data_IF_229854860211
#
_entry.id   IF_229854860211
#
_cell.length_a   1.000
_cell.length_b   1.000
_cell.length_c   1.000
_cell.angle_alpha   90.00
_cell.angle_beta   90.00
_cell.angle_gamma   90.00
#
_symmetry.space_group_name_H-M   'P 1'
#
loop_
_entity.id
_entity.type
_entity.pdbx_description
1 polymer ?
#
# COMPACT_ATOMS: atom_id res chain seq x y z
N UNK A 1 -22.97 -24.72 10.77
CA UNK A 1 -21.91 -24.76 12.13
C UNK A 1 -21.29 -23.35 12.08
N UNK A 2 -22.02 -22.30 13.02
CA UNK A 2 -21.06 -21.21 13.08
C UNK A 2 -19.95 -20.83 14.08
N UNK A 3 -18.75 -20.52 12.75
CA UNK A 3 -17.14 -20.74 14.09
C UNK A 3 -17.15 -19.18 14.19
N UNK A 4 -16.84 -19.37 15.80
CA UNK A 4 -16.33 -17.95 16.59
C UNK A 4 -15.04 -17.78 15.73
N UNK A 5 -14.99 -15.98 16.10
CA UNK A 5 -13.56 -15.61 15.82
C UNK A 5 -12.58 -15.75 16.20
N UNK A 6 -12.60 -15.98 17.86
CA UNK A 6 -11.84 -16.38 18.34
C UNK A 6 -10.74 -18.15 18.24
N UNK A 7 -11.98 -18.87 17.82
CA UNK A 7 -12.14 -20.39 17.63
C UNK A 7 -10.95 -19.41 16.15
N UNK A 8 -11.54 -19.18 15.27
CA UNK A 8 -10.51 -18.73 13.94
C UNK A 8 -8.82 -18.33 14.01
N UNK A 9 -8.97 -17.28 15.17
CA UNK A 9 -7.70 -16.55 15.72
C UNK A 9 -6.91 -17.59 16.70
N UNK A 10 -7.52 -18.64 17.06
CA UNK A 10 -6.52 -19.23 17.90
C UNK A 10 -5.84 -20.07 17.03
N UNK A 11 -7.00 -20.42 15.92
CA UNK A 11 -6.43 -21.70 15.20
C UNK A 11 -5.03 -20.97 13.89
N UNK A 12 -5.19 -19.68 13.76
CA UNK A 12 -4.43 -19.22 12.68
C UNK A 12 -2.87 -19.13 13.58
N UNK A 13 -3.31 -18.50 14.93
CA UNK A 13 -2.09 -18.61 15.56
C UNK A 13 -1.60 -19.93 15.85
N UNK A 14 -2.16 -20.91 16.48
CA UNK A 14 -1.40 -22.52 16.50
C UNK A 14 -0.55 -22.65 15.26
N UNK A 15 -1.45 -22.55 13.93
CA UNK A 15 -0.78 -22.33 12.47
C UNK A 15 0.32 -21.54 12.21
N UNK A 16 0.60 -20.89 13.20
CA UNK A 16 2.22 -19.82 13.29
C UNK A 16 1.46 -18.35 12.51
N UNK A 17 0.75 -18.44 11.90
CA UNK A 17 0.45 -17.02 11.08
C UNK A 17 0.15 -15.29 12.50
N UNK A 18 0.51 -14.34 11.70
CA UNK A 18 0.81 -13.96 12.36
C UNK A 18 -0.63 -12.36 11.80
N UNK A 19 -0.85 -11.70 13.09
CA UNK A 19 -1.98 -11.01 12.21
C UNK A 19 -0.72 -9.32 11.77
N UNK A 20 -1.24 -8.87 10.64
CA UNK A 20 -0.31 -7.76 9.84
C UNK A 20 -1.76 -6.55 9.54
N UNK A 21 -0.81 -5.47 9.75
CA UNK A 21 -1.94 -4.26 8.96
C UNK A 21 -1.65 -4.39 7.48
N UNK A 22 -2.83 -4.44 6.39
CA UNK A 22 -2.76 -4.36 4.75
C UNK A 22 -2.10 -3.05 4.78
N UNK A 23 -1.03 -3.47 4.06
CA UNK A 23 -0.74 -1.25 2.80
C UNK A 23 -2.21 -1.67 2.21
N UNK A 24 -2.45 -0.56 2.32
CA UNK A 24 -3.22 0.38 1.18
C UNK A 24 -2.43 0.70 0.24
N UNK A 25 -1.71 0.22 -0.99
CA UNK A 25 -1.37 0.34 -2.06
C UNK A 25 -2.13 0.32 -3.03
N UNK A 26 -2.38 0.80 -4.44
CA UNK A 26 -2.84 0.90 -5.13
C UNK A 26 -2.27 -0.14 -6.18
N UNK A 27 -3.30 -1.49 -6.63
CA UNK A 27 -2.82 -2.80 -6.96
C UNK A 27 -2.38 -2.69 -8.22
N UNK A 28 -0.43 -2.82 -8.04
CA UNK A 28 -0.08 -3.05 -9.27
C UNK A 28 0.36 -4.23 -9.58
N UNK A 29 -0.78 -5.08 -9.67
CA UNK A 29 -0.97 -6.41 -10.67
C UNK A 29 -0.87 -6.21 -12.15
N UNK A 30 -0.86 -7.37 -12.81
CA UNK A 30 -1.03 -7.00 -14.17
C UNK A 30 -2.96 -7.38 -14.60
N UNK A 31 -3.16 -5.80 -14.31
CA UNK A 31 -4.59 -5.09 -14.55
C UNK A 31 -4.40 -4.55 -16.14
N UNK A 32 -5.85 -4.67 -17.23
CA UNK A 32 -5.25 -3.81 -18.77
C UNK A 32 -4.47 -2.77 -18.47
N UNK A 33 -4.18 -2.56 -20.10
CA UNK A 33 -3.56 -1.01 -20.57
C UNK A 33 -3.06 -0.35 -19.84
N UNK A 34 -4.31 0.56 -19.33
CA UNK A 34 -4.15 1.58 -18.26
C UNK A 34 -2.84 1.61 -16.91
N UNK A 35 -2.77 0.69 -16.51
CA UNK A 35 -1.86 0.59 -15.27
C UNK A 35 -0.48 -0.15 -16.22
N UNK A 36 0.05 -0.50 -16.73
CA UNK A 36 1.29 -1.08 -17.47
C UNK A 36 1.72 0.59 -17.59
N UNK A 37 1.37 1.43 -18.28
CA UNK A 37 1.71 2.29 -19.27
C UNK A 37 2.38 4.06 -17.46
N UNK A 38 1.31 3.33 -16.26
CA UNK A 38 1.87 4.20 -15.12
C UNK A 38 2.90 3.82 -14.79
N UNK A 39 3.20 2.53 -14.32
CA UNK A 39 4.50 1.73 -14.58
C UNK A 39 5.31 2.62 -15.48
N UNK A 40 5.60 2.41 -16.76
CA UNK A 40 6.50 3.04 -17.66
C UNK A 40 6.48 4.26 -17.76
N UNK A 41 5.25 5.00 -17.27
CA UNK A 41 5.80 6.69 -17.21
C UNK A 41 6.50 6.62 -15.71
N UNK A 42 6.33 6.07 -14.74
CA UNK A 42 6.90 6.70 -13.61
C UNK A 42 8.60 6.25 -13.73
N UNK A 43 8.53 5.23 -14.25
CA UNK A 43 9.74 4.78 -14.54
C UNK A 43 10.93 5.67 -15.11
N UNK A 44 10.48 6.28 -16.52
CA UNK A 44 10.76 6.89 -17.39
C UNK A 44 10.89 8.49 -16.49
N UNK A 45 10.23 8.88 -15.78
CA UNK A 45 10.20 10.12 -14.89
C UNK A 45 11.36 9.96 -14.53
N UNK A 46 11.65 8.53 -13.52
CA UNK A 46 12.33 8.67 -12.15
C UNK A 46 14.15 8.63 -12.94
N UNK A 47 14.17 7.74 -13.73
CA UNK A 47 15.33 7.72 -14.70
C UNK A 47 15.86 9.09 -15.40
N UNK A 48 14.64 10.27 -15.77
CA UNK A 48 15.06 11.64 -16.49
C UNK A 48 15.55 12.38 -15.19
N UNK A 49 15.05 11.89 -13.60
CA UNK A 49 14.87 13.00 -12.89
C UNK A 49 16.07 12.65 -11.97
N UNK A 50 16.93 11.09 -12.01
CA UNK A 50 17.63 10.88 -11.43
C UNK A 50 18.84 11.27 -10.91
N UNK A 51 19.13 12.11 -11.49
CA UNK A 51 20.11 13.20 -11.48
C UNK A 51 20.19 14.54 -11.52
N UNK A 52 18.71 14.96 -10.82
CA UNK A 52 18.61 16.15 -10.45
C UNK A 52 19.17 16.62 -9.09
N UNK A 53 19.72 18.34 -9.33
CA UNK A 53 20.29 18.74 -8.14
C UNK A 53 19.27 19.10 -6.97
N UNK A 54 19.82 19.48 -5.97
CA UNK A 54 19.11 19.95 -4.64
C UNK A 54 18.39 21.13 -5.09
N UNK A 55 18.94 22.01 -6.31
CA UNK A 55 18.50 23.14 -7.01
C UNK A 55 17.25 23.32 -7.87
N UNK A 56 17.77 22.49 -8.70
CA UNK A 56 16.26 21.61 -9.58
C UNK A 56 15.15 21.32 -8.56
N UNK A 57 15.29 20.86 -7.60
CA UNK A 57 14.05 20.05 -7.10
C UNK A 57 13.37 21.54 -6.00
N UNK A 58 14.12 22.75 -5.74
CA UNK A 58 13.51 23.89 -5.02
C UNK A 58 12.46 24.58 -6.39
N UNK A 59 13.08 24.20 -7.65
CA UNK A 59 12.08 24.92 -8.64
C UNK A 59 10.72 23.82 -8.91
N UNK A 60 10.69 22.86 -8.23
CA UNK A 60 9.15 22.16 -8.27
C UNK A 60 8.29 22.63 -7.32
N UNK A 61 7.00 23.13 -7.54
CA UNK A 61 6.42 23.28 -6.20
C UNK A 61 4.78 22.19 -6.82
N UNK A 62 5.24 21.07 -5.53
CA UNK A 62 3.66 20.35 -5.32
C UNK A 62 2.72 20.72 -5.00
N UNK A 63 1.49 20.07 -5.22
CA UNK A 63 0.45 20.81 -4.98
C UNK A 63 -0.56 18.80 -4.74
N UNK A 64 -1.10 19.03 -3.67
CA UNK A 64 -2.43 17.37 -3.64
C UNK A 64 -2.84 17.80 -2.61
N UNK A 65 -4.18 17.35 -2.92
CA UNK A 65 -5.60 17.16 -1.80
C UNK A 65 -5.49 16.21 -0.96
N UNK A 66 -5.54 16.23 0.29
CA UNK A 66 -6.01 15.21 1.48
C UNK A 66 -7.03 15.22 1.56
N UNK A 67 -7.44 14.45 2.67
CA UNK A 67 -8.90 13.85 3.17
C UNK A 67 -8.65 14.03 4.85
N UNK A 68 -9.10 15.21 4.90
CA UNK A 68 -9.06 15.59 6.75
C UNK A 68 -10.32 15.11 7.37
N UNK A 69 -10.44 13.90 8.18
CA UNK A 69 -11.92 13.69 8.57
C UNK A 69 -12.07 14.20 10.22
N UNK A 70 -13.27 14.62 10.34
CA UNK A 70 -13.37 15.21 11.80
C UNK A 70 -13.54 14.14 12.73
N UNK A 71 -14.02 13.16 12.50
CA UNK A 71 -14.03 12.17 13.47
C UNK A 71 -13.98 10.67 12.63
N UNK A 72 -13.47 9.96 13.63
CA UNK A 72 -12.97 8.52 13.31
C UNK A 72 -11.75 8.31 12.32
N UNK A 73 -11.10 7.49 11.93
CA UNK A 73 -10.57 7.19 10.82
C UNK A 73 -10.64 6.29 9.91
N UNK A 74 -10.39 6.24 8.91
CA UNK A 74 -10.54 5.21 7.70
C UNK A 74 -10.59 3.96 8.11
N UNK A 75 -9.98 3.46 9.12
CA UNK A 75 -9.64 2.18 9.62
C UNK A 75 -8.41 1.45 9.28
N UNK A 76 -7.76 0.17 10.03
CA UNK A 76 -6.80 -0.38 9.40
C UNK A 76 -7.81 -1.12 8.94
N UNK A 77 -7.19 -2.29 7.82
CA UNK A 77 -7.30 -3.59 7.15
C UNK A 77 -6.59 -4.09 8.08
N UNK A 78 -6.76 -5.40 8.66
CA UNK A 78 -5.55 -6.69 9.48
C UNK A 78 -5.87 -7.67 8.16
N UNK A 79 -4.92 -8.23 7.93
CA UNK A 79 -4.79 -9.90 7.50
C UNK A 79 -3.82 -10.58 8.02
N UNK A 80 -3.99 -12.00 7.94
CA UNK A 80 -3.03 -13.25 8.25
C UNK A 80 -1.77 -13.65 7.50
N UNK A 81 -0.62 -13.81 7.91
CA UNK A 81 0.32 -14.33 7.05
C UNK A 81 1.15 -14.85 7.64
N UNK A 82 2.44 -15.67 7.25
CA UNK A 82 3.31 -16.18 8.34
C UNK A 82 4.39 -15.60 7.72
N UNK A 83 5.27 -15.65 9.14
CA UNK A 83 6.37 -14.60 9.16
C UNK A 83 7.14 -14.16 8.58
N UNK A 84 7.38 -15.20 7.77
CA UNK A 84 8.62 -15.37 6.50
C UNK A 84 7.92 -15.58 4.87
N UNK A 85 7.02 -15.24 4.61
CA UNK A 85 5.89 -14.51 3.33
C UNK A 85 5.94 -13.19 3.49
#
# INVERSE_FOLDING_TARGET
MSVSDSTVHRVLKKAGFIAFVKPQKPLLQWLPKPFAQNIMKRLQWAKSHQHWTVDDWKRIIFSDETKVNRFASDGKAYAWKLPNE
#
